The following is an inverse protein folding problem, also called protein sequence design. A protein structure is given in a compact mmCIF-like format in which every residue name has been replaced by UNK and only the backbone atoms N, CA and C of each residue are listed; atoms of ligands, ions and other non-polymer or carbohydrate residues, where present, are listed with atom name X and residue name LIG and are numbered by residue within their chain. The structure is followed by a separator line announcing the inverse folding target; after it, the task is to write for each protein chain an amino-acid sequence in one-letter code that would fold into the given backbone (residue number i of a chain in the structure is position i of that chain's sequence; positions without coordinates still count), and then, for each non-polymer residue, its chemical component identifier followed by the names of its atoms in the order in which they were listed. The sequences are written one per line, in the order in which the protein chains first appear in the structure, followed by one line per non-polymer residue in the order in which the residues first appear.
data_IF_452718273719
#
_entry.id   IF_452718273719
#
_cell.length_a   1.000
_cell.length_b   1.000
_cell.length_c   1.000
_cell.angle_alpha   90.00
_cell.angle_beta   90.00
_cell.angle_gamma   90.00
#
_symmetry.space_group_name_H-M   'P 1'
#
loop_
_entity.id
_entity.type
_entity.pdbx_description
1 polymer ?
#
# COMPACT_ATOMS: atom_id res chain seq x y z
N UNK A 1 17.53 -11.71 5.33
CA UNK A 1 16.95 -11.77 5.12
C UNK A 1 16.01 -11.36 4.96
N UNK A 2 15.09 -11.25 4.76
CA UNK A 2 14.46 -11.49 4.76
C UNK A 2 13.51 -10.36 4.55
N UNK A 3 13.48 -9.42 3.72
CA UNK A 3 12.73 -8.54 3.56
C UNK A 3 11.93 -8.92 2.80
N UNK A 4 10.61 -9.28 3.77
CA UNK A 4 9.50 -9.96 3.04
C UNK A 4 8.95 -8.65 2.49
N UNK A 5 8.96 -8.05 1.13
CA UNK A 5 8.39 -7.36 0.42
C UNK A 5 7.07 -7.42 -0.27
N UNK A 6 6.04 -7.23 -0.37
CA UNK A 6 4.94 -7.34 -0.85
C UNK A 6 4.59 -6.45 -2.02
N UNK A 7 4.28 -6.51 -3.24
CA UNK A 7 3.86 -5.54 -4.11
C UNK A 7 2.18 -5.49 -4.76
N UNK A 8 1.68 -4.81 -4.63
CA UNK A 8 0.32 -5.01 -4.76
C UNK A 8 -0.16 -3.88 -5.77
N UNK A 9 -0.32 -4.12 -6.89
CA UNK A 9 -0.64 -3.17 -7.81
C UNK A 9 -1.90 -3.53 -8.20
N UNK A 10 -3.02 -2.52 -8.07
CA UNK A 10 -3.89 -1.79 -7.81
C UNK A 10 -4.57 -1.43 -9.37
N UNK A 11 -3.37 -0.61 -10.25
CA UNK A 11 -3.77 -0.36 -11.67
C UNK A 11 -4.49 -0.79 -12.67
N UNK A 12 -4.75 -2.45 -12.92
CA UNK A 12 -5.12 -3.10 -13.27
C UNK A 12 -6.07 -3.92 -13.10
N UNK A 13 -6.43 -3.72 -11.86
CA UNK A 13 -7.52 -4.78 -10.99
C UNK A 13 -9.17 -4.01 -11.51
N UNK A 14 -9.98 -4.75 -12.06
CA UNK A 14 -11.33 -4.26 -11.70
C UNK A 14 -11.92 -4.26 -10.58
N UNK A 15 -11.07 -4.94 -10.06
CA UNK A 15 -11.99 -4.87 -8.15
C UNK A 15 -11.89 -3.81 -7.45
N UNK A 16 -13.13 -3.37 -6.89
CA UNK A 16 -12.51 -1.93 -5.79
C UNK A 16 -11.58 -1.84 -5.18
N UNK A 17 -10.42 -1.24 -5.23
CA UNK A 17 -8.97 -1.23 -4.17
C UNK A 17 -9.00 -1.08 -2.46
N UNK A 18 -9.96 -1.15 -1.66
CA UNK A 18 -10.24 -0.40 -0.91
C UNK A 18 -10.16 -2.13 0.02
N UNK A 19 -10.84 -2.70 -0.52
CA UNK A 19 -10.79 -4.61 -0.19
C UNK A 19 -9.17 -5.35 -0.35
N UNK A 20 -8.82 -5.15 -1.45
CA UNK A 20 -7.77 -5.79 -1.69
C UNK A 20 -6.63 -5.27 -0.79
N UNK A 21 -6.67 -4.20 -0.59
CA UNK A 21 -5.80 -3.07 -0.04
C UNK A 21 -6.05 -3.67 1.82
N UNK A 22 -7.27 -3.39 1.73
CA UNK A 22 -7.19 -4.29 3.01
C UNK A 22 -6.76 -5.38 3.48
N UNK A 23 -7.16 -6.16 2.61
CA UNK A 23 -7.12 -7.87 3.13
C UNK A 23 -5.49 -7.79 3.10
N UNK A 24 -4.82 -6.89 1.85
CA UNK A 24 -3.09 -7.29 2.04
C UNK A 24 -2.79 -6.83 3.48
N UNK A 25 -3.17 -5.72 3.82
CA UNK A 25 -2.99 -5.36 5.67
C UNK A 25 -2.91 -5.73 6.50
N UNK A 26 -4.41 -6.77 6.40
CA UNK A 26 -4.89 -7.93 7.13
C UNK A 26 -3.14 -8.78 7.29
N UNK A 27 -2.53 -9.22 6.46
CA UNK A 27 -1.84 -10.49 6.61
C UNK A 27 -0.75 -10.06 6.35
N UNK A 28 -0.29 -8.44 6.70
CA UNK A 28 0.76 -8.06 6.53
C UNK A 28 1.50 -8.41 7.82
N UNK A 29 2.94 -8.80 8.02
CA UNK A 29 3.02 -9.10 9.53
C UNK A 29 4.14 -8.37 10.06
N UNK A 30 4.85 -8.23 11.30
CA UNK A 30 5.34 -7.09 11.78
C UNK A 30 6.48 -6.66 11.11
N UNK A 31 7.27 -7.47 10.23
CA UNK A 31 8.76 -7.58 9.59
C UNK A 31 8.28 -7.12 8.38
N UNK A 32 7.49 -6.85 7.84
CA UNK A 32 7.26 -6.95 6.31
C UNK A 32 6.73 -5.52 5.88
N UNK A 33 6.68 -5.74 4.13
CA UNK A 33 6.60 -4.12 4.13
C UNK A 33 5.49 -4.53 3.29
N UNK A 34 4.37 -3.43 2.64
CA UNK A 34 3.46 -3.76 1.28
C UNK A 34 3.89 -2.31 0.84
N UNK A 35 4.30 -2.54 -0.64
CA UNK A 35 4.12 -1.79 -1.88
C UNK A 35 3.08 -1.64 -2.74
N UNK A 36 2.21 -0.74 -2.40
CA UNK A 36 1.28 -0.22 -2.88
C UNK A 36 1.27 0.36 -4.47
N UNK A 37 0.90 -0.13 -5.92
CA UNK A 37 1.05 0.76 -6.94
C UNK A 37 -0.23 1.06 -7.33
N UNK A 38 -0.18 2.66 -7.92
CA UNK A 38 -1.60 3.41 -8.17
C UNK A 38 -1.54 3.96 -8.85
N UNK A 39 -2.20 4.64 -9.64
CA UNK A 39 -2.23 5.61 -10.90
C UNK A 39 -2.30 6.74 -10.27
N UNK A 40 -3.00 7.03 -9.03
CA UNK A 40 -3.21 8.50 -8.88
C UNK A 40 -2.51 8.47 -7.40
N UNK A 41 -2.52 9.62 -6.40
CA UNK A 41 -2.08 9.66 -4.88
C UNK A 41 -3.85 8.92 -3.96
N UNK A 42 -3.02 7.94 -3.32
CA UNK A 42 -4.26 7.42 -3.03
C UNK A 42 -4.45 8.32 -1.39
N UNK A 43 -4.78 9.69 -1.42
CA UNK A 43 -4.64 10.18 -0.12
C UNK A 43 -5.86 10.00 0.93
N UNK A 44 -7.32 9.20 0.62
CA UNK A 44 -8.25 8.96 1.07
C UNK A 44 -7.46 7.46 2.54
N UNK A 45 -6.25 6.70 1.76
CA UNK A 45 -5.65 5.59 2.15
C UNK A 45 -4.85 5.76 3.51
N UNK A 46 -4.50 6.89 3.21
CA UNK A 46 -3.56 7.74 4.26
C UNK A 46 -4.34 7.64 5.56
N UNK A 47 -5.60 8.02 6.02
CA UNK A 47 -6.31 8.07 7.31
C UNK A 47 -6.33 6.90 7.79
N UNK A 48 -6.34 5.63 6.89
CA UNK A 48 -6.79 4.47 6.72
C UNK A 48 -5.59 3.93 7.91
N UNK A 49 -4.22 4.14 7.11
CA UNK A 49 -3.41 3.31 7.34
C UNK A 49 -2.66 4.16 8.79
N UNK A 50 -2.91 5.40 8.79
CA UNK A 50 -2.49 5.94 10.62
C UNK A 50 -3.97 5.45 11.17
N UNK A 51 -4.88 5.17 11.20
CA UNK A 51 -5.93 4.44 12.21
C UNK A 51 -5.32 3.08 12.52
N UNK A 52 -5.03 2.10 11.73
CA UNK A 52 -4.46 1.15 12.01
C UNK A 52 -2.95 1.03 12.51
N UNK A 53 -2.44 1.79 12.48
CA UNK A 53 -1.18 1.90 13.11
C UNK A 53 -0.15 1.47 12.36
N UNK A 54 -0.25 2.06 11.04
CA UNK A 54 0.79 2.15 9.70
C UNK A 54 1.66 3.08 9.49
N UNK A 55 2.38 3.17 9.28
CA UNK A 55 3.66 4.32 8.89
C UNK A 55 3.45 3.84 6.88
N UNK A 56 3.40 5.07 5.91
CA UNK A 56 3.50 4.88 4.99
C UNK A 56 4.83 5.92 4.31
N UNK A 57 5.38 5.84 2.97
CA UNK A 57 6.04 6.69 2.49
C UNK A 57 5.51 6.69 1.04
N UNK A 58 5.21 7.85 -0.03
CA UNK A 58 4.53 7.65 -1.27
C UNK A 58 5.91 8.70 -1.93
N UNK A 59 5.94 8.02 -3.10
CA UNK A 59 6.57 8.24 -3.91
C UNK A 59 6.29 8.29 -5.57
N UNK A 60 6.17 9.54 -6.10
CA UNK A 60 5.79 9.64 -7.27
C UNK A 60 6.62 9.32 -8.58
N UNK A 61 6.36 8.19 -8.88
CA UNK A 61 7.46 7.79 -10.13
C UNK A 61 7.42 8.09 -11.71
N UNK A 62 6.03 8.43 -11.85
CA UNK A 62 5.49 8.92 -13.24
C UNK A 62 4.19 9.66 -12.69
N UNK A 63 3.63 9.94 -14.15
CA UNK A 63 2.70 11.05 -14.21
C UNK A 63 1.29 10.30 -13.93
N UNK A 64 1.89 9.25 -13.95
CA UNK A 64 0.03 8.03 -13.81
C UNK A 64 0.43 6.81 -12.62
N UNK A 65 1.54 7.02 -12.08
CA UNK A 65 2.43 5.72 -11.13
C UNK A 65 2.78 5.82 -9.82
N UNK A 66 2.45 5.95 -9.12
CA UNK A 66 2.19 6.52 -7.58
C UNK A 66 2.50 5.07 -6.60
N UNK A 67 4.01 4.84 -5.68
CA UNK A 67 3.97 3.91 -4.97
C UNK A 67 3.94 4.43 -3.68
N UNK A 68 3.68 3.68 -3.25
CA UNK A 68 3.03 3.85 -1.52
C UNK A 68 3.54 2.82 -0.99
N UNK A 69 5.06 2.74 -0.07
CA UNK A 69 5.57 1.84 1.13
C UNK A 69 5.16 1.72 2.06
N UNK A 70 4.17 0.51 2.56
CA UNK A 70 3.39 0.65 3.89
C UNK A 70 4.35 -0.21 5.03
N UNK A 71 4.27 0.09 6.14
CA UNK A 71 4.67 -1.05 7.52
C UNK A 71 4.21 -0.23 8.55
N UNK A 72 3.97 -1.90 9.15
CA UNK A 72 3.56 -1.30 10.61
C UNK A 72 4.53 -0.35 11.50
N UNK A 73 3.90 0.19 12.11
CA UNK A 73 4.45 1.73 12.73
C UNK A 73 5.29 0.97 13.66
#
# INVERSE_FOLDING_TARGET
MNDAESVLDVRERDDPPFPVISDALDELGPDERLRLVNEFEPAPLYDVLADRGFEHETERVADDEWHVTIEPA
#
